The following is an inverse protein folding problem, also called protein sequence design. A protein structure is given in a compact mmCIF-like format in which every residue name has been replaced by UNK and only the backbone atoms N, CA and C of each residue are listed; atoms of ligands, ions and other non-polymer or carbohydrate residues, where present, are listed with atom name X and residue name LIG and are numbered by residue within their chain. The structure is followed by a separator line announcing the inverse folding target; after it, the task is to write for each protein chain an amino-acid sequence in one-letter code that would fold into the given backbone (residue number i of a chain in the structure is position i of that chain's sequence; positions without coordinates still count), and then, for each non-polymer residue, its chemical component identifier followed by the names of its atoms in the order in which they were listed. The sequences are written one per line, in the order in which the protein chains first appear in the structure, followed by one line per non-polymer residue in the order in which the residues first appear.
data_IF_222214542518
#
_entry.id   IF_222214542518
#
_cell.length_a   1.000
_cell.length_b   1.000
_cell.length_c   1.000
_cell.angle_alpha   90.00
_cell.angle_beta   90.00
_cell.angle_gamma   90.00
#
_symmetry.space_group_name_H-M   'P 1'
#
loop_
_entity.id
_entity.type
_entity.pdbx_description
1 polymer ?
#
# COMPACT_ATOMS: atom_id res chain seq x y z
N UNK A 1 5.98 0.91 3.80
CA UNK A 1 5.69 2.31 3.75
C UNK A 1 4.27 2.42 3.27
N UNK A 2 4.08 2.62 1.98
CA UNK A 2 3.01 2.71 1.17
C UNK A 2 1.21 1.84 1.90
N UNK A 3 2.22 0.46 1.85
CA UNK A 3 0.99 -0.39 2.84
C UNK A 3 0.96 0.01 4.65
N UNK A 4 1.82 0.85 5.21
CA UNK A 4 1.99 1.10 6.68
C UNK A 4 0.89 2.74 6.54
N UNK A 5 1.36 3.55 5.65
CA UNK A 5 0.27 4.31 5.24
C UNK A 5 -1.25 3.70 5.15
N UNK A 6 -1.58 2.70 4.23
CA UNK A 6 -2.99 2.01 4.07
C UNK A 6 -3.44 1.71 4.91
N UNK A 7 -2.15 1.17 6.24
CA UNK A 7 -3.16 0.69 7.43
C UNK A 7 -3.36 1.51 8.75
N UNK A 8 -2.71 2.71 8.42
CA UNK A 8 -3.27 3.98 9.16
C UNK A 8 -4.49 4.49 8.69
N UNK A 9 -5.06 4.05 7.43
CA UNK A 9 -6.23 4.60 6.95
C UNK A 9 -7.22 3.70 7.16
N UNK A 10 -7.21 2.54 7.58
CA UNK A 10 -8.06 1.28 7.85
C UNK A 10 -8.48 1.29 9.13
N UNK A 11 -7.13 1.79 9.88
CA UNK A 11 -7.42 2.02 11.25
C UNK A 11 -8.12 3.06 12.04
N UNK A 12 -8.05 4.35 11.39
CA UNK A 12 -9.08 5.13 11.17
C UNK A 12 -10.40 4.89 10.32
N UNK A 13 -10.89 4.13 9.98
CA UNK A 13 -11.95 3.97 8.57
C UNK A 13 -12.47 3.42 10.15
N UNK A 14 -12.41 2.14 10.51
CA UNK A 14 -13.10 1.16 11.33
C UNK A 14 -11.67 0.66 12.51
N UNK A 15 -11.98 1.17 13.76
CA UNK A 15 -10.63 1.25 14.61
C UNK A 15 -11.07 0.08 15.66
N UNK A 16 -12.60 -0.38 15.15
CA UNK A 16 -12.83 -1.23 16.37
C UNK A 16 -12.70 -3.09 15.70
N UNK A 17 -12.42 -2.84 14.29
CA UNK A 17 -12.33 -4.39 13.80
C UNK A 17 -11.21 -3.95 12.83
N UNK A 18 -9.81 -3.78 13.11
CA UNK A 18 -8.34 -3.70 12.38
C UNK A 18 -7.72 -3.98 12.56
N UNK A 19 -7.70 -5.46 13.36
CA UNK A 19 -6.46 -6.10 14.04
C UNK A 19 -5.32 -5.96 12.84
N UNK A 20 -5.17 -6.57 11.75
CA UNK A 20 -4.45 -6.82 10.66
C UNK A 20 -3.38 -6.04 10.87
N UNK A 21 -4.31 -4.39 10.58
CA UNK A 21 -3.44 -3.32 10.11
C UNK A 21 -2.91 -2.77 11.46
N UNK A 22 -3.64 -2.75 12.68
CA UNK A 22 -3.43 -1.79 13.76
C UNK A 22 -1.72 -2.91 14.08
N UNK A 23 -2.13 -4.38 14.66
CA UNK A 23 -0.61 -5.19 14.12
C UNK A 23 0.52 -4.74 13.62
N UNK A 24 0.03 -3.84 11.98
CA UNK A 24 1.39 -3.62 11.35
C UNK A 24 1.53 -2.26 11.75
N UNK A 25 0.66 -1.70 12.52
CA UNK A 25 1.55 0.21 12.47
C UNK A 25 1.50 0.07 14.22
N UNK A 26 1.50 -0.91 15.09
CA UNK A 26 1.44 -0.39 16.31
C UNK A 26 2.97 -0.12 16.63
N UNK A 27 4.15 -0.83 16.21
CA UNK A 27 5.59 -0.57 16.12
C UNK A 27 5.74 -0.05 15.01
N UNK A 28 5.60 0.87 14.22
CA UNK A 28 5.92 1.75 12.96
C UNK A 28 4.98 2.85 12.96
N UNK A 29 5.59 3.77 13.65
CA UNK A 29 7.46 3.52 13.88
C UNK A 29 7.55 3.24 15.37
N UNK A 30 8.71 2.90 15.82
CA UNK A 30 8.72 1.73 17.16
C UNK A 30 8.27 2.54 18.22
N UNK A 31 7.41 1.90 18.70
CA UNK A 31 6.90 2.38 20.07
C UNK A 31 6.95 1.61 21.29
N UNK A 32 7.77 0.55 21.07
CA UNK A 32 8.08 -0.10 22.33
C UNK A 32 7.30 -1.13 22.86
N UNK A 33 6.37 -1.82 21.78
CA UNK A 33 5.24 -2.57 22.33
C UNK A 33 5.89 -4.13 22.06
N UNK A 34 6.82 -4.71 22.95
CA UNK A 34 7.37 -6.19 22.28
C UNK A 34 6.15 -7.33 22.52
N UNK A 35 6.69 -8.16 21.19
CA UNK A 35 5.79 -9.16 21.22
C UNK A 35 5.16 -10.22 22.30
N UNK A 36 5.86 -9.90 23.17
CA UNK A 36 5.20 -10.78 24.13
C UNK A 36 4.33 -10.11 24.89
N UNK A 37 4.25 -8.66 24.89
CA UNK A 37 2.99 -7.79 25.18
C UNK A 37 1.79 -7.81 24.02
N UNK A 38 2.12 -7.69 22.89
CA UNK A 38 1.19 -8.42 21.88
C UNK A 38 0.44 -9.63 22.01
N UNK A 39 1.49 -10.75 22.18
CA UNK A 39 0.90 -12.10 22.68
C UNK A 39 -0.35 -11.74 23.61
N UNK A 40 0.07 -11.22 24.62
CA UNK A 40 -0.85 -10.86 25.96
C UNK A 40 -1.98 -10.17 25.31
N UNK A 41 -1.94 -9.07 25.13
CA UNK A 41 -3.32 -8.39 24.41
C UNK A 41 -4.08 -9.37 23.32
N UNK A 42 -3.54 -9.88 22.38
CA UNK A 42 -4.33 -10.72 21.77
C UNK A 42 -5.19 -11.90 22.52
N UNK A 43 -4.41 -12.64 23.68
CA UNK A 43 -4.78 -13.48 25.03
C UNK A 43 -6.12 -13.21 25.14
N UNK A 44 -5.96 -11.51 25.95
CA UNK A 44 -6.80 -10.82 26.80
C UNK A 44 -8.16 -10.50 25.84
N UNK A 45 -7.87 -9.76 24.08
CA UNK A 45 -8.64 -10.00 23.54
C UNK A 45 -10.02 -11.44 23.16
N UNK A 46 -9.40 -12.27 22.93
CA UNK A 46 -9.95 -13.55 23.09
C UNK A 46 -10.90 -13.78 24.53
N UNK A 47 -10.11 -13.71 25.87
CA UNK A 47 -10.76 -13.95 26.90
C UNK A 47 -12.04 -12.82 26.87
N UNK A 48 -11.82 -11.96 26.56
CA UNK A 48 -13.04 -10.79 26.57
C UNK A 48 -13.69 -11.09 25.20
N UNK A 49 -13.73 -11.60 24.62
CA UNK A 49 -14.56 -11.89 23.04
C UNK A 49 -14.50 -10.96 22.47
N UNK A 50 -13.41 -9.97 22.35
CA UNK A 50 -13.51 -9.19 21.13
C UNK A 50 -12.16 -9.09 20.42
N UNK A 51 -12.06 -7.73 19.71
CA UNK A 51 -11.10 -7.97 18.52
C UNK A 51 -9.69 -7.01 19.91
N UNK A 52 -8.63 -6.99 19.42
CA UNK A 52 -7.58 -6.38 19.79
C UNK A 52 -8.18 -5.27 19.75
N UNK A 53 -8.34 -4.44 18.19
CA UNK A 53 -8.32 -2.96 18.21
C UNK A 53 -9.77 -2.69 19.09
N UNK A 54 -11.02 -3.45 19.53
CA UNK A 54 -11.59 -2.88 20.37
C UNK A 54 -11.71 -3.15 21.64
N UNK A 55 -10.13 -3.67 22.01
CA UNK A 55 -10.08 -3.93 23.48
C UNK A 55 -8.96 -2.46 23.19
N UNK A 56 -8.39 -2.14 22.66
CA UNK A 56 -7.80 -0.76 22.73
C UNK A 56 -7.91 0.26 22.48
N UNK A 57 -9.15 0.46 21.73
CA UNK A 57 -10.03 1.73 21.01
C UNK A 57 -11.29 1.96 21.47
N UNK A 58 -11.71 1.17 22.51
CA UNK A 58 -12.93 0.88 22.67
C UNK A 58 -13.62 2.09 23.93
N UNK A 59 -14.61 3.30 23.69
CA UNK A 59 -14.33 4.32 24.30
C UNK A 59 -13.78 5.74 24.14
N UNK A 60 -13.09 5.31 23.12
CA UNK A 60 -11.69 6.18 22.54
C UNK A 60 -12.21 7.30 21.60
N UNK A 61 -13.34 6.68 21.02
CA UNK A 61 -13.59 7.36 19.37
C UNK A 61 -15.09 8.16 19.58
N UNK A 62 -15.63 8.22 20.81
CA UNK A 62 -16.96 8.87 20.61
C UNK A 62 -17.41 9.92 20.61
N UNK A 63 -16.59 11.11 20.48
CA UNK A 63 -16.86 12.49 20.10
C UNK A 63 -15.35 13.54 20.61
N UNK A 64 -14.00 12.96 20.38
CA UNK A 64 -13.13 14.02 19.98
C UNK A 64 -13.18 14.75 18.30
N UNK A 65 -13.54 15.77 18.31
CA UNK A 65 -13.06 16.68 16.77
C UNK A 65 -11.72 17.05 17.56
N UNK A 66 -10.60 16.91 16.41
CA UNK A 66 -9.58 17.03 16.82
C UNK A 66 -9.42 18.18 15.79
N UNK A 67 -8.76 19.02 15.78
CA UNK A 67 -8.21 20.07 15.15
C UNK A 67 -7.10 19.94 14.62
N UNK A 68 -6.77 19.56 12.49
CA UNK A 68 -5.76 18.44 12.51
C UNK A 68 -5.16 20.04 11.95
N UNK A 69 -3.53 20.26 12.14
CA UNK A 69 -2.80 21.45 12.01
C UNK A 69 -2.21 22.30 13.07
N UNK A 70 -2.73 21.78 14.65
CA UNK A 70 -2.55 22.43 15.44
C UNK A 70 -0.96 21.75 15.57
N UNK A 71 -0.09 23.14 15.80
CA UNK A 71 1.04 22.57 16.26
C UNK A 71 1.67 22.37 17.65
N UNK A 72 2.29 21.47 18.01
CA UNK A 72 2.54 21.44 19.23
C UNK A 72 1.56 20.55 20.06
N UNK A 73 0.85 19.72 19.15
CA UNK A 73 -0.48 18.68 19.94
C UNK A 73 0.33 17.26 20.43
N UNK A 74 0.00 16.95 21.25
CA UNK A 74 0.58 15.46 21.64
C UNK A 74 -0.13 14.59 21.57
N UNK A 75 -0.25 13.67 20.70
CA UNK A 75 -1.32 12.77 20.52
C UNK A 75 -1.88 12.01 21.32
N UNK A 76 -1.22 11.72 22.50
CA UNK A 76 -1.70 10.86 23.74
C UNK A 76 -2.59 11.61 24.77
N UNK A 77 -2.48 12.68 24.44
CA UNK A 77 -3.76 14.09 25.32
C UNK A 77 -4.91 13.62 24.55
N UNK A 78 -5.07 13.26 23.80
CA UNK A 78 -6.77 12.88 23.36
C UNK A 78 -7.46 11.59 22.91
N UNK A 79 -6.54 10.56 24.11
CA UNK A 79 -7.25 9.14 24.55
C UNK A 79 -7.24 9.38 26.04
N UNK A 80 -8.76 8.96 26.58
CA UNK A 80 -8.75 8.51 27.92
C UNK A 80 -7.92 8.22 28.40
N UNK A 81 -7.55 8.22 29.58
CA UNK A 81 -6.21 7.31 30.43
C UNK A 81 -7.06 5.52 29.81
N UNK A 82 -6.24 5.14 30.20
CA UNK A 82 -6.17 3.57 30.24
C UNK A 82 -7.09 3.39 31.96
N UNK A 83 -7.92 3.43 32.03
CA UNK A 83 -8.60 3.21 33.25
C UNK A 83 -8.55 1.91 34.22
N UNK A 84 -8.47 2.37 35.45
CA UNK A 84 -8.74 1.31 36.85
C UNK A 84 -9.62 0.65 36.70
N UNK A 85 -9.65 -0.72 35.92
CA UNK A 85 -11.24 -1.20 35.57
C UNK A 85 -11.74 -1.55 34.13
N UNK A 86 -10.91 -1.34 33.11
CA UNK A 86 -10.61 -1.08 31.46
C UNK A 86 -10.25 -3.06 31.75
N UNK A 87 -10.74 -3.45 30.73
CA UNK A 87 -10.39 -4.90 30.46
C UNK A 87 -8.07 -4.69 30.15
N UNK A 88 -7.92 -3.62 29.74
CA UNK A 88 -6.57 -2.94 29.68
C UNK A 88 -5.73 -3.44 31.04
N UNK A 89 -6.51 -3.16 31.66
CA UNK A 89 -6.01 -2.63 33.33
C UNK A 89 -5.60 -4.34 34.11
N UNK A 90 -5.97 -5.25 33.74
CA UNK A 90 -5.77 -6.65 34.00
C UNK A 90 -4.40 -7.02 33.13
N UNK A 91 -4.03 -6.19 32.11
CA UNK A 91 -2.56 -6.45 31.60
C UNK A 91 -1.45 -6.05 32.23
N UNK A 92 -0.61 -6.71 32.54
CA UNK A 92 0.71 -6.62 32.80
C UNK A 92 2.03 -6.24 31.94
N UNK A 93 1.42 -4.75 31.89
CA UNK A 93 1.99 -3.70 30.48
C UNK A 93 3.37 -2.85 31.36
N UNK A 94 4.66 -3.46 30.88
CA UNK A 94 6.01 -2.22 30.69
C UNK A 94 5.29 -0.55 30.83
N UNK A 95 6.03 0.00 31.28
CA UNK A 95 6.06 1.37 31.50
C UNK A 95 6.23 1.86 29.91
N UNK A 96 7.01 0.97 29.26
CA UNK A 96 7.49 1.63 28.10
C UNK A 96 5.82 1.68 27.14
N UNK A 97 6.08 -0.23 26.93
CA UNK A 97 4.24 -0.64 26.48
C UNK A 97 3.22 0.07 26.65
N UNK A 98 3.03 0.80 27.51
CA UNK A 98 1.46 1.24 28.50
C UNK A 98 2.08 2.13 27.48
N UNK A 99 2.99 3.73 27.64
CA UNK A 99 2.85 5.01 27.33
C UNK A 99 3.28 4.78 25.19
N UNK A 100 3.53 3.64 24.97
CA UNK A 100 3.42 3.11 23.55
C UNK A 100 2.16 2.98 22.95
N UNK A 101 1.00 2.26 24.12
CA UNK A 101 -0.09 2.10 23.84
C UNK A 101 -0.95 3.31 23.95
N UNK A 102 -1.30 4.16 24.69
CA UNK A 102 -1.62 5.06 24.69
C UNK A 102 -1.31 6.56 24.22
N UNK A 103 0.06 6.43 23.29
CA UNK A 103 0.39 7.33 22.54
C UNK A 103 -0.50 6.95 21.06
N UNK A 104 -0.58 5.58 20.89
CA UNK A 104 -1.52 5.08 19.54
C UNK A 104 -2.78 5.27 19.53
N UNK A 105 -3.48 4.95 20.88
CA UNK A 105 -4.72 5.35 21.20
C UNK A 105 -5.34 6.54 20.91
N UNK A 106 -4.44 7.32 21.26
CA UNK A 106 -4.72 8.82 21.03
C UNK A 106 -5.02 9.46 19.82
N UNK A 107 -3.31 8.50 18.97
CA UNK A 107 -3.45 9.16 17.84
C UNK A 107 -4.32 8.44 16.86
N UNK A 108 -4.75 7.88 17.34
CA UNK A 108 -5.88 6.96 16.74
C UNK A 108 -7.36 7.73 16.69
N UNK A 109 -7.74 8.24 18.18
CA UNK A 109 -8.88 8.64 18.34
C UNK A 109 -9.06 10.00 17.80
N UNK A 110 -7.45 11.26 17.64
CA UNK A 110 -7.62 12.14 17.05
C UNK A 110 -7.93 11.85 15.28
N UNK A 111 -7.17 11.37 14.51
CA UNK A 111 -7.72 10.83 13.28
C UNK A 111 -8.72 10.78 12.89
N UNK A 112 -9.84 9.50 13.45
CA UNK A 112 -10.81 9.10 13.80
C UNK A 112 -11.35 9.90 14.14
N UNK A 113 -11.58 10.98 14.80
CA UNK A 113 -12.37 12.32 15.05
C UNK A 113 -12.24 13.51 14.09
N UNK A 114 -11.28 13.40 13.67
CA UNK A 114 -10.93 14.17 12.12
C UNK A 114 -11.48 13.73 10.91
N UNK A 115 -11.75 12.29 11.31
CA UNK A 115 -11.94 12.06 9.83
C UNK A 115 -13.69 11.89 9.91
N UNK A 116 -13.80 11.60 10.82
CA UNK A 116 -15.77 11.54 11.54
C UNK A 116 -16.61 12.88 11.17
N UNK A 117 -15.16 13.97 11.23
CA UNK A 117 -15.53 15.81 11.50
C UNK A 117 -15.40 16.04 9.91
N UNK A 118 -15.31 14.84 8.86
CA UNK A 118 -15.28 15.74 7.63
C UNK A 118 -14.20 16.20 7.09
N UNK A 119 -12.93 16.21 7.93
CA UNK A 119 -11.20 16.21 7.21
C UNK A 119 -11.36 15.55 6.07
N UNK A 120 -10.67 16.14 4.96
CA UNK A 120 -10.14 15.75 3.74
C UNK A 120 -9.30 14.52 3.42
N UNK A 121 -9.08 13.57 2.76
CA UNK A 121 -8.36 12.29 3.38
C UNK A 121 -6.74 12.45 2.87
N UNK A 122 -6.13 13.52 2.21
CA UNK A 122 -5.46 13.82 2.21
C UNK A 122 -4.38 14.71 3.49
N UNK A 123 -5.44 15.52 4.43
CA UNK A 123 -5.26 15.80 5.88
C UNK A 123 -5.51 14.70 6.42
N UNK A 124 -6.06 13.21 6.93
CA UNK A 124 -6.22 12.41 7.73
C UNK A 124 -4.48 11.71 7.55
N UNK A 125 -4.12 11.34 6.01
CA UNK A 125 -3.10 10.64 5.94
C UNK A 125 -1.93 11.43 6.30
N UNK A 126 -1.79 12.46 6.11
CA UNK A 126 -0.73 13.75 6.40
C UNK A 126 -0.47 13.63 7.70
N UNK A 127 -1.30 14.07 8.68
CA UNK A 127 -1.17 13.68 10.03
C UNK A 127 -0.71 12.14 10.53
N UNK A 128 -1.96 11.34 9.71
CA UNK A 128 -1.45 9.92 10.42
C UNK A 128 0.42 9.94 10.12
N UNK A 129 1.01 10.13 9.12
CA UNK A 129 2.94 9.98 8.56
C UNK A 129 3.26 11.08 9.95
N UNK A 130 2.71 12.56 10.04
CA UNK A 130 3.43 13.45 10.83
C UNK A 130 3.36 13.12 11.93
N UNK A 131 2.22 12.48 12.59
CA UNK A 131 1.89 12.64 14.28
C UNK A 131 2.38 11.31 14.62
N UNK A 132 2.43 10.23 14.09
CA UNK A 132 2.87 8.94 14.27
C UNK A 132 4.64 9.17 14.60
N UNK A 133 4.71 10.09 14.07
CA UNK A 133 6.58 10.23 13.91
C UNK A 133 7.53 9.75 12.56
N UNK A 134 6.70 8.97 11.71
CA UNK A 134 6.70 7.99 10.57
C UNK A 134 7.73 8.92 9.69
N UNK A 135 7.44 10.14 9.46
CA UNK A 135 8.07 10.86 8.41
C UNK A 135 9.47 11.90 9.25
N UNK A 136 9.30 11.67 10.54
CA UNK A 136 10.53 11.91 11.24
C UNK A 136 11.87 11.38 11.45
N UNK A 137 11.11 9.94 11.77
CA UNK A 137 12.17 8.76 11.78
C UNK A 137 12.72 8.44 10.19
N UNK A 138 11.98 8.58 8.90
CA UNK A 138 12.48 8.31 7.17
C UNK A 138 13.56 9.86 7.51
N UNK A 139 13.40 11.10 7.71
CA UNK A 139 14.52 12.03 7.96
C UNK A 139 15.51 12.21 8.56
N UNK A 140 14.94 11.38 9.59
CA UNK A 140 16.41 11.28 10.68
C UNK A 140 17.45 10.11 10.25
N UNK A 141 16.80 8.92 9.08
CA UNK A 141 17.37 8.13 8.68
C UNK A 141 17.87 8.69 6.41
N UNK A 142 17.68 9.61 6.67
CA UNK A 142 18.05 10.75 5.52
C UNK A 142 19.32 11.17 5.84
N UNK A 143 19.59 12.08 6.96
CA UNK A 143 20.40 12.80 7.42
C UNK A 143 21.60 12.05 8.34
N UNK A 144 21.01 10.91 9.20
CA UNK A 144 21.97 10.16 9.31
C UNK A 144 22.42 8.69 9.38
N UNK A 145 21.45 8.43 8.10
CA UNK A 145 21.83 7.36 7.18
C UNK A 145 22.40 7.17 6.22
N UNK A 146 23.40 8.30 6.21
CA UNK A 146 24.60 8.44 4.75
C UNK A 146 26.03 7.51 5.13
N UNK A 147 26.43 6.92 4.53
CA UNK A 147 27.30 5.32 4.07
C UNK A 147 27.17 4.58 4.77
N UNK A 148 25.56 4.43 6.02
CA UNK A 148 25.50 3.29 6.54
C UNK A 148 24.43 2.26 5.18
N UNK A 149 25.08 1.06 5.34
CA UNK A 149 24.25 0.17 4.60
C UNK A 149 23.15 -0.29 5.23
N UNK A 150 22.38 -0.96 4.70
CA UNK A 150 20.89 -1.22 4.81
C UNK A 150 21.50 -3.01 5.51
N UNK A 151 21.37 -3.23 6.70
CA UNK A 151 21.55 -5.05 7.13
C UNK A 151 21.33 -6.13 5.73
N UNK A 152 22.10 -6.75 5.25
CA UNK A 152 21.60 -7.53 4.25
C UNK A 152 21.75 -7.30 2.40
N UNK A 153 21.76 -5.90 2.13
CA UNK A 153 22.00 -5.45 1.19
C UNK A 153 23.36 -4.68 0.57
N UNK A 154 24.68 -5.26 0.43
CA UNK A 154 25.31 -4.71 0.24
C UNK A 154 25.63 -3.71 -0.54
N UNK A 155 24.67 -2.84 -1.18
CA UNK A 155 24.34 -2.27 -2.14
C UNK A 155 23.28 -1.02 -2.31
N UNK A 156 22.41 -1.03 -1.28
CA UNK A 156 21.62 0.00 -1.14
C UNK A 156 21.68 1.26 -0.07
N UNK A 157 22.05 2.15 0.11
CA UNK A 157 22.43 3.41 1.65
C UNK A 157 21.02 3.54 2.03
N UNK A 158 21.06 3.49 3.33
CA UNK A 158 20.17 3.80 4.46
C UNK A 158 19.52 5.75 3.83
N UNK A 159 20.21 6.19 3.94
CA UNK A 159 19.55 7.58 3.30
C UNK A 159 19.22 7.81 1.84
N UNK A 160 19.67 6.79 1.13
CA UNK A 160 19.03 7.07 -0.61
C UNK A 160 17.62 6.07 -0.06
N UNK A 161 17.63 5.22 0.43
CA UNK A 161 16.10 4.23 0.64
C UNK A 161 15.13 5.18 1.37
N UNK A 162 15.78 6.38 2.45
CA UNK A 162 14.81 6.35 2.91
C UNK A 162 14.00 7.60 2.26
N UNK A 163 14.76 8.23 1.21
CA UNK A 163 14.52 8.89 0.80
C UNK A 163 13.56 8.65 -0.78
N UNK A 164 13.84 8.12 -1.09
CA UNK A 164 12.88 7.05 -2.06
C UNK A 164 11.54 6.60 -1.66
N UNK A 165 11.38 5.96 0.29
CA UNK A 165 10.34 6.12 0.73
C UNK A 165 9.35 7.45 0.89
N UNK A 166 10.23 8.24 1.07
CA UNK A 166 9.66 9.41 1.54
C UNK A 166 8.81 10.07 -0.23
N UNK A 167 9.49 10.01 -0.85
CA UNK A 167 9.17 10.02 -2.62
C UNK A 167 8.19 9.60 -2.76
N UNK A 168 7.49 8.28 -2.06
CA UNK A 168 6.56 7.53 -2.88
C UNK A 168 5.52 7.75 -1.70
N UNK A 169 5.67 8.21 -0.52
CA UNK A 169 4.28 8.72 0.44
C UNK A 169 3.85 9.89 -0.13
N UNK A 170 4.91 10.63 -0.67
CA UNK A 170 4.22 11.99 -1.44
C UNK A 170 3.95 11.73 -2.28
N UNK A 171 4.31 10.87 -3.64
CA UNK A 171 2.96 10.53 -4.44
C UNK A 171 1.94 10.11 -4.16
N UNK A 172 1.80 9.44 -3.01
CA UNK A 172 0.41 8.38 -2.27
C UNK A 172 -0.74 9.75 -1.99
N UNK A 173 0.09 10.81 -0.87
CA UNK A 173 -0.15 12.04 -0.77
C UNK A 173 -1.01 13.14 -2.00
N UNK A 174 -0.20 12.75 -2.97
CA UNK A 174 -0.62 13.92 -4.39
C UNK A 174 -1.86 13.32 -4.82
N UNK A 175 -1.97 12.00 -4.87
CA UNK A 175 -2.98 11.06 -5.42
C UNK A 175 -4.65 11.28 -4.42
N UNK A 176 -4.11 10.99 -2.85
CA UNK A 176 -5.36 11.60 -2.09
C UNK A 176 -5.34 13.05 -2.14
N UNK A 177 -4.73 13.92 -2.19
CA UNK A 177 -5.32 15.00 -3.04
C UNK A 177 -5.76 15.59 -3.87
N UNK A 178 -6.41 14.42 -4.42
CA UNK A 178 -7.12 14.99 -6.17
C UNK A 178 -8.05 12.95 -5.98
N UNK A 179 -9.36 14.40 -5.34
CA UNK A 179 -10.18 12.97 -5.36
C UNK A 179 -10.71 12.75 -6.70
N UNK A 180 -10.89 13.45 -7.88
CA UNK A 180 -11.38 13.17 -9.37
C UNK A 180 -10.28 11.94 -9.81
N UNK A 181 -9.22 12.07 -9.30
CA UNK A 181 -8.74 10.69 -9.41
C UNK A 181 -8.87 9.32 -9.11
N UNK A 182 -9.90 9.29 -8.29
CA UNK A 182 -10.01 7.94 -7.30
C UNK A 182 -11.42 7.91 -7.01
N UNK A 183 -12.22 9.40 -7.10
CA UNK A 183 -13.84 8.87 -6.37
C UNK A 183 -14.56 8.88 -8.10
N UNK A 184 -15.22 7.54 -7.95
CA UNK A 184 -16.23 7.48 -9.47
C UNK A 184 -17.35 7.95 -9.99
N UNK A 185 -17.71 8.33 -11.04
CA UNK A 185 -18.97 9.43 -11.80
C UNK A 185 -20.09 8.61 -10.73
N UNK A 186 -19.89 6.94 -10.64
CA UNK A 186 -21.45 6.60 -9.68
C UNK A 186 -21.42 6.90 -8.11
N UNK A 187 -20.07 7.32 -7.65
CA UNK A 187 -20.06 7.66 -6.32
C UNK A 187 -20.25 9.21 -6.22
N UNK A 188 -20.27 9.81 -7.35
CA UNK A 188 -20.45 11.41 -7.39
C UNK A 188 -21.95 11.53 -7.44
N UNK A 189 -22.51 10.64 -7.88
CA UNK A 189 -24.22 10.32 -8.14
C UNK A 189 -24.91 10.01 -7.04
N UNK A 190 -24.17 8.97 -6.58
CA UNK A 190 -24.67 8.40 -4.81
C UNK A 190 -24.75 9.34 -3.90
N UNK A 191 -23.74 10.63 -3.53
CA UNK A 191 -22.74 10.95 -2.73
C UNK A 191 -24.50 12.42 -2.99
N UNK A 192 -24.79 12.77 -4.07
CA UNK A 192 -25.74 13.55 -4.51
C UNK A 192 -27.61 13.23 -4.75
N UNK A 193 -27.61 11.94 -4.00
CA UNK A 193 -28.98 11.22 -4.01
C UNK A 193 -29.51 10.89 -2.68
N UNK A 194 -30.15 12.15 -2.71
CA UNK A 194 -31.53 12.17 -1.31
C UNK A 194 -31.88 13.87 -1.16
N UNK A 195 -32.14 14.83 -1.71
CA UNK A 195 -32.67 15.87 -1.94
C UNK A 195 -32.56 16.24 -3.29
N UNK A 196 -34.21 16.47 -4.02
CA UNK A 196 -34.32 17.68 -5.28
C UNK A 196 -33.56 17.85 -6.02
N UNK A 197 -33.72 17.73 -7.67
CA UNK A 197 -33.44 18.63 -8.88
C UNK A 197 -33.22 20.32 -8.16
N UNK A 198 -32.06 20.43 -7.51
CA UNK A 198 -31.63 21.71 -7.40
C UNK A 198 -30.22 22.30 -6.72
N UNK A 199 -29.01 22.16 -7.56
CA UNK A 199 -28.05 22.28 -8.26
C UNK A 199 -26.83 21.80 -8.97
N UNK A 200 -26.75 22.75 -10.48
CA UNK A 200 -25.69 21.95 -10.69
C UNK A 200 -24.66 22.69 -10.55
N UNK A 201 -23.97 21.75 -9.49
CA UNK A 201 -22.70 21.57 -9.19
C UNK A 201 -21.57 20.88 -9.65
N UNK A 202 -20.63 21.61 -10.37
CA UNK A 202 -19.39 21.33 -10.91
C UNK A 202 -19.01 20.03 -10.74
N UNK A 203 -18.38 18.91 -11.41
CA UNK A 203 -18.08 17.85 -11.13
C UNK A 203 -16.86 17.81 -10.02
N UNK A 204 -16.00 19.16 -10.44
CA UNK A 204 -14.89 18.77 -9.17
C UNK A 204 -15.23 19.22 -7.72
N UNK A 205 -16.60 19.92 -7.60
CA UNK A 205 -17.42 19.81 -5.87
C UNK A 205 -17.82 19.05 -5.92
N UNK A 206 -18.91 18.36 -6.28
CA UNK A 206 -19.13 17.06 -6.09
C UNK A 206 -17.73 16.09 -5.32
N UNK A 207 -16.78 16.00 -6.61
CA UNK A 207 -15.07 15.15 -6.14
C UNK A 207 -14.96 15.82 -4.58
N UNK A 208 -14.94 16.81 -4.61
CA UNK A 208 -14.43 17.69 -3.44
C UNK A 208 -15.17 16.80 -1.71
N UNK A 209 -16.41 16.86 -2.33
CA UNK A 209 -17.27 16.46 -1.32
C UNK A 209 -17.54 15.17 -0.37
N UNK A 210 -17.43 14.16 -1.83
CA UNK A 210 -17.08 12.69 -1.87
C UNK A 210 -15.35 12.76 -1.15
N UNK A 211 -14.86 13.07 -1.37
CA UNK A 211 -13.27 12.88 -1.11
C UNK A 211 -13.15 13.02 0.84
N UNK A 212 -14.04 13.14 1.26
CA UNK A 212 -13.96 13.47 2.52
C UNK A 212 -14.89 12.42 3.94
N UNK A 213 -14.23 12.88 4.83
CA UNK A 213 -15.22 12.16 5.93
C UNK A 213 -14.74 10.85 6.04
N UNK A 214 -15.16 9.85 6.90
CA UNK A 214 -14.84 8.53 7.20
C UNK A 214 -15.22 7.76 5.15
N UNK A 215 -16.17 8.29 5.03
CA UNK A 215 -16.68 8.08 3.34
C UNK A 215 -15.67 8.11 2.39
N UNK A 216 -15.34 9.05 2.12
CA UNK A 216 -13.90 9.74 1.70
C UNK A 216 -12.46 8.58 1.87
N UNK A 217 -12.33 8.50 3.23
CA UNK A 217 -11.42 7.77 3.43
C UNK A 217 -11.62 5.98 3.10
N UNK A 218 -12.99 5.65 3.27
CA UNK A 218 -13.38 4.17 2.60
C UNK A 218 -13.21 4.16 1.04
N UNK A 219 -13.52 5.16 0.43
CA UNK A 219 -13.51 5.18 -1.24
C UNK A 219 -12.37 5.30 -1.86
N UNK A 220 -11.29 6.37 -1.06
CA UNK A 220 -9.39 6.23 -1.44
C UNK A 220 -9.05 4.69 -1.17
N UNK A 221 -9.41 3.76 0.56
CA UNK A 221 -8.84 2.90 0.16
C UNK A 221 -9.29 1.69 -0.76
N UNK A 222 -10.78 1.87 -1.18
CA UNK A 222 -11.23 0.92 -2.33
C UNK A 222 -10.47 0.82 -3.36
N UNK A 223 -10.28 2.16 -3.81
CA UNK A 223 -9.76 2.20 -5.06
C UNK A 223 -8.12 2.12 -4.78
N UNK A 224 -7.65 2.54 -3.92
CA UNK A 224 -5.91 1.90 -3.62
C UNK A 224 -5.95 0.43 -3.83
N UNK A 225 -7.28 -0.53 -3.14
CA UNK A 225 -6.96 -1.93 -3.67
C UNK A 225 -7.28 -2.25 -4.36
N UNK A 226 -7.97 -1.77 -5.72
CA UNK A 226 -8.46 -1.93 -6.81
C UNK A 226 -6.88 -1.28 -7.89
N UNK A 227 -6.79 -0.47 -7.75
CA UNK A 227 -5.44 0.03 -8.94
C UNK A 227 -4.33 -0.76 -8.80
N UNK A 228 -4.30 -1.63 -10.46
CA UNK A 228 -3.05 -2.70 -10.36
C UNK A 228 -2.16 -1.62 -10.95
N UNK A 229 -0.60 -2.44 -10.95
CA UNK A 229 -0.03 -1.20 -11.66
C UNK A 229 0.55 -1.00 -12.95
N UNK A 230 -0.78 -1.46 -13.53
CA UNK A 230 -0.95 -0.93 -14.98
C UNK A 230 -1.79 0.61 -15.47
N UNK A 231 -2.36 0.61 -13.94
CA UNK A 231 -2.83 2.17 -14.01
C UNK A 231 -2.49 3.36 -13.51
N UNK A 232 -0.88 2.94 -12.66
CA UNK A 232 -0.16 4.30 -12.44
C UNK A 232 0.31 4.90 -13.44
N UNK A 233 -0.27 5.11 -14.58
CA UNK A 233 0.67 6.24 -15.75
C UNK A 233 0.47 8.08 -15.34
N UNK A 234 0.41 8.12 -14.12
CA UNK A 234 0.33 9.35 -13.57
C UNK A 234 0.78 10.81 -13.75
N UNK A 235 1.84 10.41 -13.59
CA UNK A 235 2.93 11.98 -14.25
C UNK A 235 4.29 11.34 -14.68
N UNK A 236 4.26 10.10 -15.42
CA UNK A 236 5.51 10.06 -16.10
C UNK A 236 5.49 10.38 -17.54
N UNK A 237 6.48 10.90 -18.48
CA UNK A 237 6.64 11.12 -19.45
C UNK A 237 6.05 9.94 -20.58
N UNK A 238 5.32 9.96 -21.39
CA UNK A 238 4.59 9.11 -21.91
C UNK A 238 5.38 8.18 -23.02
N UNK A 239 6.52 9.51 -22.84
CA UNK A 239 7.20 8.39 -24.18
C UNK A 239 8.53 7.69 -23.59
N UNK A 240 8.04 6.86 -22.81
CA UNK A 240 8.94 6.00 -22.34
C UNK A 240 8.96 4.40 -22.87
N UNK A 241 9.51 3.40 -22.41
CA UNK A 241 9.40 2.01 -22.88
C UNK A 241 8.97 1.34 -22.02
N UNK A 242 8.05 0.52 -22.48
CA UNK A 242 7.12 -0.24 -21.06
C UNK A 242 7.85 -1.72 -21.34
N UNK A 243 8.04 -1.75 -19.82
CA UNK A 243 8.51 -3.24 -19.35
C UNK A 243 7.28 -3.64 -18.78
N UNK A 244 6.78 -4.97 -19.31
CA UNK A 244 5.61 -5.87 -18.65
C UNK A 244 5.79 -7.38 -18.53
N UNK A 245 5.20 -7.81 -17.72
CA UNK A 245 5.47 -9.68 -18.03
C UNK A 245 4.50 -9.78 -19.21
N UNK A 246 4.28 -10.89 -20.04
CA UNK A 246 3.62 -11.47 -20.89
C UNK A 246 1.81 -11.37 -20.89
N UNK A 247 1.86 -11.82 -19.35
CA UNK A 247 0.41 -11.48 -18.86
C UNK A 247 -0.30 -10.25 -18.78
N UNK A 248 0.44 -9.46 -18.39
CA UNK A 248 0.05 -7.96 -18.33
C UNK A 248 -0.43 -7.52 -19.65
N UNK A 249 0.38 -8.01 -20.67
CA UNK A 249 0.30 -7.65 -22.18
C UNK A 249 -0.99 -7.74 -23.21
N UNK A 250 -1.70 -8.35 -22.51
CA UNK A 250 -3.00 -8.92 -23.07
C UNK A 250 -4.24 -8.21 -22.88
N UNK A 251 -4.53 -8.04 -24.74
CA UNK A 251 -5.50 -7.03 -24.82
C UNK A 251 -4.55 -5.43 -25.46
N UNK A 252 -3.36 -5.13 -25.05
CA UNK A 252 -2.25 -4.27 -25.27
C UNK A 252 -2.00 -4.41 -27.13
N UNK A 253 -1.48 -3.70 -27.53
CA UNK A 253 -0.37 -3.79 -29.30
C UNK A 253 0.65 -2.81 -28.86
N UNK A 254 1.30 -2.70 -29.73
CA UNK A 254 2.72 -1.92 -29.71
C UNK A 254 3.43 -2.08 -31.36
N UNK A 255 3.64 -1.10 -31.88
CA UNK A 255 4.58 -0.95 -33.28
C UNK A 255 5.82 -1.83 -32.76
N UNK A 256 6.94 -2.10 -32.03
CA UNK A 256 7.44 -3.04 -31.90
C UNK A 256 7.92 -3.43 -30.48
N UNK A 257 7.48 -4.83 -30.27
CA UNK A 257 7.56 -6.10 -29.01
C UNK A 257 9.12 -6.39 -28.75
N UNK A 258 9.70 -6.26 -27.52
CA UNK A 258 10.47 -7.23 -27.39
C UNK A 258 10.26 -8.32 -26.45
N UNK A 259 10.62 -9.40 -26.62
CA UNK A 259 9.90 -10.85 -25.44
C UNK A 259 11.73 -11.26 -25.19
N UNK A 260 11.83 -11.19 -24.41
CA UNK A 260 13.41 -11.53 -23.87
C UNK A 260 13.08 -12.72 -22.44
N UNK A 261 14.49 -13.80 -22.87
CA UNK A 261 14.16 -15.20 -22.13
C UNK A 261 13.39 -16.43 -22.27
N UNK A 262 13.49 -16.12 -23.74
CA UNK A 262 13.13 -17.49 -24.30
C UNK A 262 13.93 -18.47 -24.02
N UNK A 263 13.75 -19.22 -23.10
CA UNK A 263 14.80 -20.22 -21.94
C UNK A 263 14.20 -21.08 -21.24
N UNK A 264 14.23 -22.56 -21.52
CA UNK A 264 13.67 -23.21 -20.89
C UNK A 264 13.65 -22.85 -19.28
N UNK A 265 12.84 -23.33 -18.57
CA UNK A 265 12.78 -22.98 -17.04
C UNK A 265 12.05 -21.53 -16.75
N UNK A 266 11.59 -20.57 -18.23
CA UNK A 266 11.67 -19.31 -18.14
C UNK A 266 9.94 -19.44 -18.90
N UNK A 267 10.01 -19.49 -20.01
CA UNK A 267 8.94 -19.73 -21.05
C UNK A 267 9.25 -21.00 -21.78
N UNK A 268 8.93 -22.14 -21.77
CA UNK A 268 8.08 -22.56 -20.57
C UNK A 268 8.18 -22.57 -19.39
N UNK A 269 7.48 -21.69 -18.13
CA UNK A 269 7.90 -22.04 -16.73
C UNK A 269 8.23 -23.72 -16.42
N UNK A 270 9.53 -23.40 -16.01
CA UNK A 270 10.00 -24.90 -15.26
C UNK A 270 8.68 -25.49 -14.74
N UNK A 271 7.83 -24.71 -13.98
CA UNK A 271 6.56 -25.51 -13.00
C UNK A 271 5.37 -26.26 -14.00
N UNK A 272 5.87 -26.05 -15.36
CA UNK A 272 5.16 -26.70 -16.07
C UNK A 272 5.49 -27.47 -16.99
N UNK A 273 7.22 -27.56 -16.97
CA UNK A 273 7.14 -28.97 -17.07
C UNK A 273 6.92 -30.34 -17.05
N UNK A 274 6.44 -31.33 -17.63
CA UNK A 274 6.14 -32.35 -17.45
C UNK A 274 4.74 -32.68 -17.48
N UNK A 275 3.92 -31.56 -17.75
CA UNK A 275 2.42 -31.52 -17.69
C UNK A 275 2.00 -30.51 -18.86
N UNK A 276 1.09 -31.62 -20.00
CA UNK A 276 0.62 -31.44 -21.21
C UNK A 276 -0.12 -29.90 -20.88
N UNK A 277 -1.04 -30.19 -19.86
CA UNK A 277 -1.86 -29.30 -19.63
C UNK A 277 -1.46 -27.70 -19.35
N UNK A 278 -0.27 -27.71 -18.40
CA UNK A 278 0.59 -26.74 -18.64
C UNK A 278 1.54 -26.16 -19.26
N UNK A 279 2.18 -27.15 -20.47
CA UNK A 279 2.64 -26.60 -21.63
C UNK A 279 1.87 -26.03 -22.59
N UNK A 280 0.67 -26.10 -22.68
CA UNK A 280 -0.53 -25.98 -23.66
C UNK A 280 -0.92 -24.75 -23.13
N UNK A 281 -0.87 -24.28 -21.66
CA UNK A 281 -1.20 -23.07 -21.64
C UNK A 281 -0.02 -21.55 -21.53
N UNK A 282 1.39 -21.99 -21.06
CA UNK A 282 2.34 -21.20 -21.55
C UNK A 282 2.82 -21.12 -23.25
N UNK A 283 2.36 -22.05 -24.11
CA UNK A 283 1.90 -21.83 -25.44
C UNK A 283 1.36 -20.82 -25.86
N UNK A 284 0.09 -20.93 -24.99
CA UNK A 284 -1.06 -20.07 -25.50
C UNK A 284 -0.75 -18.45 -24.20
N UNK A 285 0.24 -19.04 -23.47
CA UNK A 285 0.70 -17.42 -23.31
C UNK A 285 2.28 -16.70 -24.14
N UNK A 286 3.10 -17.50 -24.49
CA UNK A 286 3.78 -17.12 -25.40
C UNK A 286 3.04 -16.49 -27.19
N UNK A 287 1.94 -17.23 -27.60
CA UNK A 287 0.77 -16.94 -29.07
C UNK A 287 0.45 -15.64 -28.45
N UNK A 288 0.05 -15.14 -27.29
CA UNK A 288 -0.41 -13.51 -26.77
C UNK A 288 0.47 -12.94 -27.17
N UNK A 289 1.69 -12.89 -26.16
CA UNK A 289 2.94 -12.30 -26.69
C UNK A 289 3.37 -12.15 -28.40
N UNK A 290 3.51 -13.15 -28.64
CA UNK A 290 3.95 -12.89 -30.52
C UNK A 290 2.82 -12.04 -30.99
N UNK A 291 1.49 -11.81 -30.87
CA UNK A 291 0.50 -11.12 -31.38
C UNK A 291 0.14 -9.89 -30.39
N UNK A 292 1.53 -9.13 -29.99
CA UNK A 292 1.06 -7.96 -29.38
C UNK A 292 2.36 -6.81 -30.17
N UNK A 293 2.78 -7.77 -31.36
CA UNK A 293 3.93 -6.29 -31.85
C UNK A 293 2.91 -6.66 -33.59
N UNK A 294 2.84 -5.28 -33.52
CA UNK A 294 2.50 -5.03 -35.29
C UNK A 294 3.43 -4.51 -36.31
N UNK A 295 4.67 -4.39 -36.51
CA UNK A 295 5.42 -3.79 -37.17
C UNK A 295 6.47 -4.44 -37.19
N UNK A 296 7.54 -4.83 -35.88
CA UNK A 296 8.53 -5.64 -35.50
C UNK A 296 8.12 -6.52 -34.08
N UNK A 297 9.14 -7.44 -33.88
CA UNK A 297 8.80 -8.39 -32.99
C UNK A 297 10.41 -9.06 -32.84
N UNK A 298 11.23 -8.74 -31.91
CA UNK A 298 12.59 -9.47 -31.51
C UNK A 298 12.00 -9.94 -30.13
N UNK A 299 12.66 -11.79 -30.48
CA UNK A 299 12.92 -12.39 -29.59
C UNK A 299 14.25 -12.88 -29.15
N UNK A 300 14.89 -12.75 -27.71
CA UNK A 300 16.26 -13.06 -27.01
C UNK A 300 15.85 -14.11 -26.11
N UNK A 301 17.38 -14.75 -26.24
CA UNK A 301 17.69 -15.30 -25.07
C UNK A 301 18.92 -15.25 -24.48
N UNK A 302 19.17 -15.33 -23.66
CA UNK A 302 20.81 -15.74 -22.66
C UNK A 302 21.16 -17.16 -22.40
N UNK A 303 22.60 -17.29 -23.15
CA UNK A 303 23.18 -18.75 -22.66
C UNK A 303 23.29 -18.82 -21.29
N UNK A 304 24.05 -17.56 -20.67
CA UNK A 304 24.00 -18.41 -18.95
C UNK A 304 23.30 -16.71 -18.78
N UNK A 305 22.92 -17.17 -17.32
CA UNK A 305 22.08 -16.66 -16.74
C UNK A 305 22.28 -16.29 -14.57
N UNK A 306 22.54 -15.61 -14.11
CA UNK A 306 22.62 -15.14 -12.73
C UNK A 306 21.60 -15.33 -12.32
N UNK A 307 21.48 -16.20 -11.61
CA UNK A 307 19.86 -16.61 -10.94
C UNK A 307 19.57 -17.02 -9.58
N UNK A 308 19.26 -16.68 -8.46
CA UNK A 308 19.48 -16.92 -6.92
C UNK A 308 20.43 -17.16 -6.62
N UNK A 309 21.75 -16.38 -6.93
CA UNK A 309 22.90 -16.34 -6.30
C UNK A 309 24.21 -17.02 -7.18
N UNK A 310 23.65 -17.92 -8.20
CA UNK A 310 24.41 -18.46 -9.14
C UNK A 310 24.71 -18.21 -10.76
N UNK A 311 25.37 -18.97 -11.08
CA UNK A 311 25.54 -18.85 -12.48
C UNK A 311 24.66 -20.21 -12.86
N UNK A 312 23.69 -20.07 -14.07
CA UNK A 312 23.37 -21.33 -14.72
C UNK A 312 23.21 -21.19 -15.97
N UNK A 313 23.73 -22.22 -16.87
CA UNK A 313 23.32 -22.41 -18.76
C UNK A 313 21.98 -23.04 -18.90
N UNK A 314 21.77 -21.94 -19.59
CA UNK A 314 20.44 -21.72 -20.35
C UNK A 314 19.88 -22.43 -21.53
N UNK A 315 18.87 -23.39 -21.24
CA UNK A 315 18.76 -24.22 -23.01
C UNK A 315 18.13 -23.08 -23.85
N UNK A 316 17.72 -23.05 -25.13
CA UNK A 316 17.14 -22.45 -25.59
C UNK A 316 15.55 -23.08 -25.37
N UNK A 317 14.05 -21.70 -25.89
CA UNK A 317 12.73 -22.66 -25.38
C UNK A 317 12.36 -23.24 -26.40
N UNK A 318 11.91 -24.35 -26.13
CA UNK A 318 11.42 -25.38 -26.96
C UNK A 318 10.18 -24.67 -27.88
N UNK A 319 9.47 -23.45 -27.52
CA UNK A 319 9.00 -23.04 -28.51
C UNK A 319 9.20 -21.67 -29.79
N UNK A 320 10.55 -21.86 -29.40
CA UNK A 320 11.32 -21.25 -30.77
C UNK A 320 11.45 -22.23 -31.81
N UNK A 321 11.11 -23.93 -32.00
CA UNK A 321 11.97 -24.97 -32.98
C UNK A 321 10.50 -24.44 -33.87
N UNK A 322 9.77 -24.39 -33.47
CA UNK A 322 8.45 -24.08 -34.96
C UNK A 322 8.80 -22.88 -36.03
N UNK A 323 9.57 -21.90 -35.08
CA UNK A 323 9.38 -20.48 -35.43
C UNK A 323 10.23 -20.57 -36.36
N UNK A 324 10.28 -20.05 -37.95
CA UNK A 324 11.33 -19.98 -39.06
C UNK A 324 11.95 -18.39 -38.38
N UNK A 325 13.03 -18.24 -37.87
CA UNK A 325 13.84 -16.98 -37.37
C UNK A 325 14.56 -16.68 -38.28
N UNK A 326 14.95 -15.53 -38.60
CA UNK A 326 15.80 -14.83 -39.64
C UNK A 326 17.07 -14.59 -38.04
N UNK A 327 18.54 -15.00 -38.66
CA UNK A 327 19.39 -14.26 -37.79
C UNK A 327 19.50 -13.04 -38.13
N UNK A 328 19.87 -11.91 -36.86
CA UNK A 328 19.98 -10.61 -37.29
C UNK A 328 21.38 -9.86 -37.94
#
# INVERSE_FOLDING_TARGET
EVADAVAYLNVVLDPLRCDPYLERIINEPKRGVGSTTLDSLRAAAVAAGTTMSALLLEGCCDGARAPLGAQGVDPASYAPAIEPGSCLAGIKLTKGSRQGVQSLRGLVCMLHGAAAGGARVEQVLGAALALSGYEAVLELQMVEGVGKKIAGNKKKDVAEDARERLSRLATLRDVAAEPGSWVSEDDMLEASGGAGEAAATSPARSAEATGRGLAGVQRFLEHAALVTGQDSDVKGDRNAVRLMTLHASKGLEFARTFIVGLEEGILPSGRSSGKPEGMAEERRLFYVGLTRAKDALYLSRCRSRFENGSVKENQPSSFLRPLKLRDA
#
